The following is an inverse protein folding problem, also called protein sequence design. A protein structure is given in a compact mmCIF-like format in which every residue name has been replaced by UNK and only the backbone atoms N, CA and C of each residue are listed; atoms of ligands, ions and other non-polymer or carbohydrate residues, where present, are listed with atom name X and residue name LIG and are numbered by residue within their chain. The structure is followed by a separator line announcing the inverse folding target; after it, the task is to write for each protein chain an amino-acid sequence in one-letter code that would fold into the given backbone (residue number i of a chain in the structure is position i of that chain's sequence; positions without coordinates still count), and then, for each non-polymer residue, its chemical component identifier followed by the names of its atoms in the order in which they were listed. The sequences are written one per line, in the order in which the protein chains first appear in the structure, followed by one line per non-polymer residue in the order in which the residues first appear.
data_IF_708134926953
#
_entry.id   IF_708134926953
#
_cell.length_a   1.000
_cell.length_b   1.000
_cell.length_c   1.000
_cell.angle_alpha   90.00
_cell.angle_beta   90.00
_cell.angle_gamma   90.00
#
_symmetry.space_group_name_H-M   'P 1'
#
loop_
_entity.id
_entity.type
_entity.pdbx_description
1 polymer ?
#
# COMPACT_ATOMS: atom_id res chain seq x y z
N UNK A 1 -26.14 -25.46 -11.92
CA UNK A 1 -26.47 -23.93 -11.36
C UNK A 1 -26.08 -23.84 -10.48
N UNK A 2 -26.92 -24.68 -9.56
CA UNK A 2 -26.97 -24.76 -7.96
C UNK A 2 -25.31 -24.93 -7.21
N UNK A 3 -24.52 -25.91 -7.62
CA UNK A 3 -22.97 -25.01 -7.65
C UNK A 3 -22.29 -24.24 -7.49
N UNK A 4 -22.54 -22.98 -8.64
CA UNK A 4 -22.13 -22.01 -8.73
C UNK A 4 -22.28 -20.99 -7.70
N UNK A 5 -23.53 -20.82 -7.66
CA UNK A 5 -24.44 -19.99 -6.17
C UNK A 5 -24.17 -20.38 -5.00
N UNK A 6 -23.43 -21.95 -4.32
CA UNK A 6 -23.26 -21.98 -3.43
C UNK A 6 -22.09 -21.82 -3.27
N UNK A 7 -20.85 -21.66 -4.39
CA UNK A 7 -19.43 -21.58 -4.24
C UNK A 7 -19.82 -19.78 -3.75
N UNK A 8 -20.50 -18.98 -5.02
CA UNK A 8 -20.52 -17.86 -4.58
C UNK A 8 -21.02 -17.16 -3.27
N UNK A 9 -22.04 -18.12 -2.40
CA UNK A 9 -22.48 -18.08 -1.36
C UNK A 9 -21.23 -18.08 -0.37
N UNK A 10 -20.74 -18.98 0.00
CA UNK A 10 -19.11 -19.12 0.06
C UNK A 10 -17.95 -17.94 0.32
N UNK A 11 -18.39 -17.96 -1.01
CA UNK A 11 -17.08 -16.66 -1.53
C UNK A 11 -17.68 -14.82 -0.89
N UNK A 12 -19.06 -15.07 -0.58
CA UNK A 12 -19.06 -13.55 -0.41
C UNK A 12 -18.94 -12.29 0.24
N UNK A 13 -18.26 -12.85 1.64
CA UNK A 13 -16.92 -12.57 2.49
C UNK A 13 -15.73 -11.55 1.61
N UNK A 14 -15.16 -12.88 1.22
CA UNK A 14 -14.14 -12.42 0.07
C UNK A 14 -14.11 -11.54 -1.11
N UNK A 15 -15.39 -11.66 -1.36
CA UNK A 15 -15.69 -10.33 -2.83
C UNK A 15 -16.20 -8.96 -2.01
N UNK A 16 -16.47 -8.91 -1.04
CA UNK A 16 -16.66 -7.58 -0.22
C UNK A 16 -15.21 -7.32 -0.07
N UNK A 17 -14.24 -7.98 0.79
CA UNK A 17 -13.07 -7.44 1.36
C UNK A 17 -11.90 -7.41 -0.20
N UNK A 18 -12.25 -8.13 -1.06
CA UNK A 18 -11.68 -7.77 -2.42
C UNK A 18 -11.87 -6.35 -2.96
N UNK A 19 -13.24 -5.71 -2.61
CA UNK A 19 -13.81 -4.67 -3.10
C UNK A 19 -13.09 -3.21 -2.56
N UNK A 20 -12.82 -3.87 -1.03
CA UNK A 20 -12.75 -2.58 -0.14
C UNK A 20 -11.42 -2.25 -0.35
N UNK A 21 -10.54 -3.44 -0.66
CA UNK A 21 -9.11 -3.42 -0.96
C UNK A 21 -8.84 -2.96 -2.19
N UNK A 22 -9.44 -2.87 -3.20
CA UNK A 22 -9.34 -2.33 -4.29
C UNK A 22 -10.11 -1.20 -4.48
N UNK A 23 -10.90 -0.59 -4.09
CA UNK A 23 -11.23 0.87 -3.36
C UNK A 23 -10.27 1.62 -2.78
N UNK A 24 -9.21 1.10 -1.87
CA UNK A 24 -8.33 1.74 -1.18
C UNK A 24 -7.12 1.88 -2.28
N UNK A 25 -6.43 1.21 -2.97
CA UNK A 25 -5.78 0.62 -4.11
C UNK A 25 -5.91 2.34 -4.84
N UNK A 26 -7.14 2.53 -5.24
CA UNK A 26 -7.68 3.32 -6.23
C UNK A 26 -7.49 4.80 -5.33
N UNK A 27 -7.54 4.80 -4.16
CA UNK A 27 -7.40 6.34 -3.55
C UNK A 27 -5.86 5.88 -3.30
N UNK A 28 -4.94 4.91 -2.68
CA UNK A 28 -3.97 4.92 -2.72
C UNK A 28 -3.07 6.13 -4.11
N UNK A 29 -3.38 5.25 -5.43
CA UNK A 29 -3.07 5.50 -6.96
C UNK A 29 -3.55 7.24 -7.09
N UNK A 30 -4.40 7.67 -6.66
CA UNK A 30 -4.99 9.10 -6.84
C UNK A 30 -3.96 9.50 -5.72
N UNK A 31 -3.58 9.40 -4.45
CA UNK A 31 -3.01 10.24 -3.83
C UNK A 31 -1.51 10.16 -4.13
N UNK A 32 -0.69 9.30 -4.47
CA UNK A 32 0.34 8.92 -5.14
C UNK A 32 0.54 9.95 -6.17
N UNK A 33 -0.33 9.89 -7.27
CA UNK A 33 -0.08 10.73 -8.60
C UNK A 33 0.02 12.20 -7.82
N UNK A 34 -1.50 12.68 -7.02
CA UNK A 34 -1.40 14.03 -6.85
C UNK A 34 0.42 14.40 -5.70
N UNK A 35 0.85 13.46 -4.96
CA UNK A 35 2.21 13.78 -4.42
C UNK A 35 3.03 14.10 -5.57
N UNK A 36 2.99 13.63 -6.39
CA UNK A 36 3.94 13.33 -7.67
C UNK A 36 4.13 14.69 -8.65
N UNK A 37 2.54 14.95 -8.71
CA UNK A 37 2.35 16.05 -9.65
C UNK A 37 2.38 17.56 -8.51
N UNK A 38 2.51 17.13 -7.60
CA UNK A 38 2.91 18.66 -6.54
C UNK A 38 4.86 18.46 -5.92
N UNK A 39 5.23 17.33 -5.95
CA UNK A 39 6.63 17.57 -5.05
C UNK A 39 7.50 16.74 -6.44
N UNK A 40 7.35 16.10 -7.33
CA UNK A 40 8.04 15.75 -8.42
C UNK A 40 7.88 13.75 -7.96
N UNK A 41 8.68 13.02 -8.68
CA UNK A 41 8.76 11.54 -9.13
C UNK A 41 9.93 11.22 -7.77
N UNK A 42 10.77 11.82 -7.69
CA UNK A 42 12.61 11.71 -7.35
C UNK A 42 12.61 12.34 -6.11
N UNK A 43 13.17 11.97 -5.35
CA UNK A 43 13.42 11.81 -3.35
C UNK A 43 14.66 12.78 -3.86
N UNK A 44 14.65 14.32 -3.01
CA UNK A 44 15.60 15.04 -2.91
C UNK A 44 15.52 15.61 -1.51
N UNK A 45 16.80 15.81 -0.95
CA UNK A 45 17.24 16.45 0.82
C UNK A 45 16.01 17.59 0.75
N UNK A 46 16.38 18.58 -0.18
CA UNK A 46 15.57 19.87 -0.56
C UNK A 46 14.32 19.53 0.10
N UNK A 47 13.61 18.52 -0.54
CA UNK A 47 12.48 18.13 -0.83
C UNK A 47 11.72 17.88 0.56
N UNK A 48 12.75 17.44 2.02
CA UNK A 48 12.26 17.25 3.53
C UNK A 48 11.93 18.38 3.95
N UNK A 49 12.81 20.13 3.51
CA UNK A 49 12.26 20.85 3.74
C UNK A 49 11.07 21.58 3.65
N UNK A 50 10.21 21.14 2.28
CA UNK A 50 9.40 21.52 1.66
C UNK A 50 7.99 21.53 2.55
N UNK A 51 7.10 22.71 3.05
CA UNK A 51 5.95 22.49 3.88
C UNK A 51 5.09 21.32 3.25
N UNK A 52 5.04 20.13 4.10
CA UNK A 52 3.37 19.36 3.76
C UNK A 52 4.25 18.53 3.14
N UNK A 53 5.51 18.15 2.74
CA UNK A 53 6.63 16.87 2.09
C UNK A 53 5.93 15.57 2.78
N UNK A 54 6.50 15.82 4.07
CA UNK A 54 6.83 14.62 4.89
C UNK A 54 5.63 14.20 5.07
N UNK A 55 4.26 14.75 5.68
CA UNK A 55 3.18 14.67 6.13
C UNK A 55 2.57 13.93 5.00
N UNK A 56 2.57 14.58 3.54
CA UNK A 56 2.21 13.79 2.34
C UNK A 56 2.75 12.45 1.93
N UNK A 57 3.75 12.01 2.54
CA UNK A 57 5.06 11.22 2.21
C UNK A 57 4.36 10.03 3.07
N UNK A 58 4.18 10.82 4.87
CA UNK A 58 3.70 9.89 5.79
C UNK A 58 2.07 9.10 5.62
N UNK A 59 1.28 9.95 4.81
CA UNK A 59 0.13 9.64 4.70
C UNK A 59 -0.43 8.39 3.16
N UNK A 60 0.76 8.79 1.98
CA UNK A 60 0.64 7.66 1.18
C UNK A 60 1.26 6.34 1.57
N UNK A 61 2.52 6.43 2.54
CA UNK A 61 3.35 5.34 3.10
C UNK A 61 1.79 4.43 4.38
N UNK A 62 1.08 5.45 4.78
CA UNK A 62 -0.20 4.86 6.07
C UNK A 62 -0.86 3.88 4.74
N UNK A 63 -1.38 4.83 3.78
CA UNK A 63 -2.36 4.00 2.68
C UNK A 63 -1.90 2.87 1.82
N UNK A 64 -0.90 3.09 2.16
CA UNK A 64 0.27 1.64 1.04
C UNK A 64 0.44 0.16 2.34
N UNK A 65 0.81 0.78 3.61
CA UNK A 65 0.57 -0.14 4.65
C UNK A 65 -0.90 -0.72 4.75
N UNK A 66 -2.17 0.27 4.49
CA UNK A 66 -3.70 -0.23 4.91
C UNK A 66 -3.95 -1.09 3.41
N UNK A 67 -3.56 -0.92 2.54
CA UNK A 67 -3.70 -1.54 1.63
C UNK A 67 -3.27 -2.88 1.10
N UNK A 68 -2.32 -3.00 1.76
CA UNK A 68 -1.00 -4.42 1.84
C UNK A 68 -1.88 -5.35 2.86
N UNK A 69 -2.19 -4.70 3.92
CA UNK A 69 -2.92 -5.57 5.01
C UNK A 69 -4.04 -6.07 4.57
N UNK A 70 -4.96 -4.95 4.01
CA UNK A 70 -6.41 -5.15 3.58
C UNK A 70 -6.49 -6.71 2.23
N UNK A 71 -5.37 -6.51 1.54
CA UNK A 71 -5.31 -7.60 0.53
C UNK A 71 -4.61 -8.95 1.32
N UNK A 72 -3.87 -8.81 2.62
CA UNK A 72 -3.64 -10.17 2.43
C UNK A 72 -4.62 -10.64 3.64
N UNK A 73 -5.48 -9.81 4.08
CA UNK A 73 -6.95 -10.46 5.05
C UNK A 73 -7.59 -11.12 3.89
N UNK A 74 -8.03 -10.62 3.14
CA UNK A 74 -8.65 -11.07 1.55
C UNK A 74 -7.99 -12.29 0.98
N UNK A 75 -6.81 -12.31 0.50
CA UNK A 75 -5.71 -13.55 0.79
C UNK A 75 -6.36 -14.86 1.61
N UNK A 76 -5.92 -14.54 2.79
CA UNK A 76 -6.60 -15.32 4.13
C UNK A 76 -7.71 -15.79 4.46
N UNK A 77 -8.92 -15.04 4.04
CA UNK A 77 -10.04 -15.58 3.72
C UNK A 77 -10.16 -16.40 2.35
N UNK A 78 -9.71 -16.03 1.17
CA UNK A 78 -9.70 -16.84 0.31
C UNK A 78 -9.27 -18.30 0.53
N UNK A 79 -8.22 -18.63 1.14
CA UNK A 79 -7.68 -19.58 1.73
C UNK A 79 -8.43 -20.68 2.35
N UNK A 80 -9.18 -19.85 3.30
CA UNK A 80 -10.71 -20.77 3.85
C UNK A 80 -11.64 -21.16 3.19
N UNK A 81 -11.59 -20.57 2.12
CA UNK A 81 -13.16 -20.77 1.23
C UNK A 81 -13.16 -22.27 0.58
N UNK A 82 -11.53 -22.61 -0.05
CA UNK A 82 -10.91 -23.44 -0.88
C UNK A 82 -12.05 -23.19 -2.21
N UNK A 83 -12.84 -22.44 -2.67
CA UNK A 83 -13.77 -22.53 -3.70
C UNK A 83 -13.05 -21.85 -5.22
N UNK A 84 -13.16 -22.64 -6.27
CA UNK A 84 -12.40 -21.81 -7.52
C UNK A 84 -12.29 -20.27 -7.76
N UNK A 85 -13.38 -19.60 -7.10
CA UNK A 85 -13.52 -18.51 -6.87
C UNK A 85 -12.61 -17.69 -6.32
N UNK A 86 -12.07 -18.31 -4.98
CA UNK A 86 -10.95 -17.86 -4.26
C UNK A 86 -9.49 -17.86 -4.59
N UNK A 87 -9.91 -18.72 -5.78
CA UNK A 87 -7.76 -18.95 -6.31
C UNK A 87 -8.16 -17.70 -7.09
N UNK A 88 -8.95 -17.38 -7.81
CA UNK A 88 -8.95 -15.89 -8.86
C UNK A 88 -8.91 -14.49 -7.30
N UNK A 89 -9.68 -14.75 -6.47
CA UNK A 89 -9.28 -13.46 -5.87
C UNK A 89 -7.96 -13.53 -5.18
N UNK A 90 -7.32 -14.52 -5.27
CA UNK A 90 -5.74 -14.76 -4.50
C UNK A 90 -5.41 -14.14 -5.69
N UNK A 91 -5.15 -14.38 -6.71
CA UNK A 91 -4.19 -13.89 -7.93
C UNK A 91 -4.05 -12.11 -8.22
N UNK A 92 -5.72 -12.17 -8.11
CA UNK A 92 -5.68 -11.02 -8.12
C UNK A 92 -5.35 -9.56 -7.04
N UNK A 93 -5.44 -10.63 -5.58
CA UNK A 93 -4.78 -10.06 -4.58
C UNK A 93 -3.12 -9.88 -4.72
N UNK A 94 -2.86 -10.62 -5.10
CA UNK A 94 -1.39 -11.02 -5.00
C UNK A 94 -0.95 -9.80 -6.50
N UNK A 95 -1.53 -9.40 -7.32
CA UNK A 95 -1.19 -8.61 -8.29
C UNK A 95 -1.54 -7.38 -7.77
N UNK A 96 -2.11 -6.77 -7.00
CA UNK A 96 -2.65 -5.80 -6.23
C UNK A 96 -1.88 -5.46 -5.62
N UNK A 97 -0.86 -6.36 -4.73
CA UNK A 97 -0.05 -5.89 -3.51
C UNK A 97 1.19 -5.47 -4.56
N UNK A 98 1.71 -6.33 -5.69
CA UNK A 98 3.14 -5.91 -6.55
C UNK A 98 2.59 -4.36 -7.20
N UNK A 99 1.33 -4.29 -7.70
CA UNK A 99 1.25 -2.90 -8.03
C UNK A 99 1.67 -1.97 -7.07
N UNK A 100 0.84 -2.00 -5.87
CA UNK A 100 1.16 -1.25 -4.30
C UNK A 100 2.72 -1.08 -4.06
N UNK A 101 3.63 -2.08 -4.14
CA UNK A 101 4.70 -1.75 -4.12
C UNK A 101 5.40 -0.89 -4.80
N UNK A 102 5.39 -1.32 -6.06
CA UNK A 102 5.48 -0.26 -7.03
C UNK A 102 5.41 1.04 -7.63
N UNK A 103 4.22 1.45 -6.73
CA UNK A 103 3.67 2.63 -6.33
C UNK A 103 4.57 3.22 -5.02
N UNK A 104 5.27 2.61 -4.57
CA UNK A 104 5.94 2.91 -3.26
C UNK A 104 7.47 3.60 -3.41
N UNK A 105 8.20 2.41 -4.71
CA UNK A 105 9.24 2.32 -4.61
C UNK A 105 10.24 3.84 -4.50
N UNK A 106 9.87 4.57 -5.56
CA UNK A 106 11.09 5.47 -5.69
C UNK A 106 10.98 7.11 -4.78
N UNK A 107 9.37 7.86 -4.68
CA UNK A 107 9.26 8.35 -3.53
C UNK A 107 8.80 7.90 -2.29
N UNK A 108 8.18 7.16 -2.38
CA UNK A 108 7.93 7.22 -0.68
C UNK A 108 8.81 6.31 0.17
N UNK A 109 9.73 5.21 0.06
CA UNK A 109 10.33 4.50 0.42
C UNK A 109 11.96 4.88 0.88
N UNK A 110 11.65 6.20 -0.27
CA UNK A 110 13.48 6.80 -0.66
C UNK A 110 13.47 7.87 0.73
N UNK A 111 12.22 8.53 0.72
CA UNK A 111 12.38 9.65 1.53
C UNK A 111 12.19 9.21 3.19
N UNK A 112 11.45 8.12 3.29
CA UNK A 112 11.77 7.25 4.79
C UNK A 112 13.00 6.57 4.90
N UNK A 113 13.75 6.01 3.88
CA UNK A 113 15.35 6.02 4.29
C UNK A 113 15.92 7.29 4.74
N UNK A 114 15.65 8.26 3.69
CA UNK A 114 16.36 9.20 3.72
C UNK A 114 15.97 10.08 5.33
N UNK A 115 15.52 9.93 5.56
CA UNK A 115 14.88 10.50 7.14
C UNK A 115 15.91 9.71 8.23
N UNK A 116 15.58 8.04 7.97
CA UNK A 116 16.63 7.76 9.05
C UNK A 116 18.01 7.98 8.94
N UNK A 117 18.23 7.85 7.96
CA UNK A 117 19.88 8.67 7.69
C UNK A 117 19.69 9.76 8.69
N UNK A 118 19.03 11.28 7.75
CA UNK A 118 19.17 12.46 9.05
C UNK A 118 19.32 12.03 10.00
N UNK A 119 18.39 11.40 10.61
CA UNK A 119 17.93 11.29 12.29
C UNK A 119 19.17 10.67 12.73
N UNK A 120 19.92 9.08 12.46
CA UNK A 120 20.63 8.79 12.71
C UNK A 120 21.93 9.72 12.80
N UNK A 121 22.20 10.42 11.59
CA UNK A 121 22.87 11.23 11.82
C UNK A 121 23.31 12.54 12.85
N UNK A 122 22.43 12.63 13.12
CA UNK A 122 22.00 14.21 14.40
C UNK A 122 22.01 13.21 15.66
N UNK A 123 21.32 12.45 16.01
CA UNK A 123 21.80 11.64 16.78
C UNK A 123 23.18 11.21 17.34
N UNK A 124 23.92 10.82 16.14
CA UNK A 124 25.53 10.57 16.55
C UNK A 124 26.48 11.76 17.12
N UNK A 125 26.07 12.86 16.24
CA UNK A 125 26.23 14.63 16.50
C UNK A 125 26.22 14.81 17.85
N UNK A 126 24.55 14.75 18.36
CA UNK A 126 24.45 14.66 19.85
C UNK A 126 25.25 14.12 20.79
N UNK A 127 25.27 12.63 20.68
CA UNK A 127 25.95 11.87 21.64
C UNK A 127 27.20 11.99 21.41
N UNK A 128 28.26 12.78 20.58
CA UNK A 128 29.63 12.66 20.34
C UNK A 128 30.11 14.59 20.85
N UNK A 129 28.69 14.65 21.71
CA UNK A 129 29.18 16.70 21.89
C UNK A 129 28.75 16.01 23.72
#
# INVERSE_FOLDING_TARGET
MDNILEDLSKAKWNFITLAFSIFSYFKLSSSSDAFVKKFGDTVHISNLFVKGYLGATFEVLALILITIVLFCVTIFIAWHSSSITSIIQTIISICFIYLTFCLGAVPFFGTLLLLIIIVAALMFLVNNY
#
